data_IF_170620636530
#
_entry.id   IF_170620636530
#
_cell.length_a   1.000
_cell.length_b   1.000
_cell.length_c   1.000
_cell.angle_alpha   90.00
_cell.angle_beta   90.00
_cell.angle_gamma   90.00
#
_symmetry.space_group_name_H-M   'P 1'
#
loop_
_entity.id
_entity.type
_entity.pdbx_description
1 polymer ?
#
# COMPACT_ATOMS: atom_id res chain seq x y z
N UNK A 1 27.97 7.63 -1.99
CA UNK A 1 27.35 8.16 -3.35
C UNK A 1 25.85 8.55 -2.85
N UNK A 2 25.48 9.92 -3.09
CA UNK A 2 24.43 10.40 -2.99
C UNK A 2 22.71 9.34 -4.15
N UNK A 3 21.87 9.06 -3.66
CA UNK A 3 21.12 8.35 -4.41
C UNK A 3 20.51 9.44 -4.71
N UNK A 4 20.12 9.12 -6.27
CA UNK A 4 18.98 9.78 -7.10
C UNK A 4 17.99 9.84 -6.41
N UNK A 5 17.50 11.04 -6.17
CA UNK A 5 16.51 11.67 -6.04
C UNK A 5 15.05 12.33 -7.08
N UNK A 6 14.17 12.89 -6.82
CA UNK A 6 12.68 12.99 -7.76
C UNK A 6 11.85 13.55 -7.10
N UNK A 7 11.55 15.01 -7.67
CA UNK A 7 10.17 15.45 -7.15
C UNK A 7 9.30 15.02 -8.19
N UNK A 8 8.10 15.10 -7.94
CA UNK A 8 6.82 14.64 -8.61
C UNK A 8 5.69 15.43 -8.07
N UNK A 9 4.75 15.02 -8.82
CA UNK A 9 3.36 15.46 -8.93
C UNK A 9 2.32 14.41 -9.28
N UNK A 10 1.57 13.42 -8.21
CA UNK A 10 1.10 12.61 -8.30
C UNK A 10 -0.36 12.75 -8.62
N UNK A 11 -1.07 12.57 -9.55
CA UNK A 11 -2.48 12.36 -9.65
C UNK A 11 -3.31 11.16 -9.55
N UNK A 12 -4.69 10.85 -8.78
CA UNK A 12 -4.98 9.61 -8.53
C UNK A 12 -5.77 9.23 -10.00
N UNK A 13 -5.74 7.63 -10.03
CA UNK A 13 -6.22 6.93 -11.07
C UNK A 13 -7.01 6.21 -10.25
N UNK A 14 -8.75 6.47 -10.50
CA UNK A 14 -9.55 5.75 -9.87
C UNK A 14 -10.20 6.39 -8.92
N UNK A 15 -11.26 6.07 -7.80
CA UNK A 15 -12.09 6.56 -7.04
C UNK A 15 -12.15 7.05 -6.21
N UNK A 16 -10.78 8.11 -5.82
CA UNK A 16 -10.24 8.54 -5.03
C UNK A 16 -10.78 9.93 -5.08
N UNK A 17 -12.29 10.03 -4.88
CA UNK A 17 -13.07 11.22 -6.23
C UNK A 17 -12.98 12.60 -5.45
N UNK A 18 -12.73 12.36 -3.76
CA UNK A 18 -13.07 14.05 -3.18
C UNK A 18 -12.68 13.60 -1.65
N UNK A 19 -11.52 14.26 -1.15
CA UNK A 19 -11.32 14.77 0.60
C UNK A 19 -11.96 15.97 0.70
N UNK A 20 -12.37 16.21 1.77
CA UNK A 20 -12.73 17.49 2.87
C UNK A 20 -11.85 17.73 3.03
N UNK A 21 -12.13 19.46 3.32
CA UNK A 21 -10.98 20.20 3.78
C UNK A 21 -11.01 19.57 5.31
N UNK A 22 -11.38 19.23 5.76
CA UNK A 22 -11.11 18.69 7.30
C UNK A 22 -10.42 17.38 7.44
N UNK A 23 -10.68 16.46 6.39
CA UNK A 23 -9.59 15.35 5.77
C UNK A 23 -8.28 15.85 5.77
N UNK A 24 -7.59 16.66 5.05
CA UNK A 24 -6.69 17.80 4.79
C UNK A 24 -6.38 18.03 4.98
N UNK A 25 -7.09 18.31 5.87
CA UNK A 25 -6.09 19.67 6.87
C UNK A 25 -5.38 18.51 8.50
N UNK A 26 -6.28 17.61 9.04
CA UNK A 26 -5.99 16.67 9.72
C UNK A 26 -4.13 16.56 9.30
N UNK A 27 -3.94 15.83 8.27
CA UNK A 27 -2.94 15.81 7.53
C UNK A 27 -1.88 16.29 7.68
N UNK A 28 -2.09 17.59 7.33
CA UNK A 28 -1.45 19.12 7.04
C UNK A 28 -0.93 19.30 8.29
N UNK A 29 -1.75 18.89 9.73
CA UNK A 29 -1.29 19.37 11.10
C UNK A 29 -0.19 18.47 11.55
N UNK A 30 1.16 18.93 11.40
CA UNK A 30 2.64 18.73 12.01
C UNK A 30 2.36 18.59 13.02
N UNK A 31 1.51 19.33 13.72
CA UNK A 31 1.84 19.43 15.34
C UNK A 31 0.52 18.28 16.15
N UNK A 32 -0.87 18.31 15.57
CA UNK A 32 -1.59 17.00 16.12
C UNK A 32 -1.37 15.59 15.69
N UNK A 33 -1.29 14.67 16.33
CA UNK A 33 -1.42 13.08 16.51
C UNK A 33 -0.53 12.21 15.61
N UNK A 34 0.68 12.25 14.88
CA UNK A 34 1.51 12.11 14.51
C UNK A 34 1.06 11.34 13.37
N UNK A 35 -0.13 11.80 12.43
CA UNK A 35 -1.11 11.25 11.31
C UNK A 35 0.17 11.46 9.89
N UNK A 36 0.78 12.94 9.89
CA UNK A 36 1.57 13.23 8.97
C UNK A 36 2.77 12.55 9.32
N UNK A 37 3.50 12.27 10.11
CA UNK A 37 4.86 11.32 9.86
C UNK A 37 4.20 9.86 10.00
N UNK A 38 3.38 9.24 10.41
CA UNK A 38 2.61 7.84 9.82
C UNK A 38 2.80 8.12 8.20
N UNK A 39 2.12 8.42 7.62
CA UNK A 39 1.53 8.58 6.39
C UNK A 39 2.98 9.26 5.52
N UNK A 40 3.94 10.14 5.93
CA UNK A 40 5.38 9.97 5.05
C UNK A 40 6.29 8.83 5.70
N UNK A 41 6.34 7.84 6.67
CA UNK A 41 6.90 7.03 6.40
C UNK A 41 6.39 5.96 5.75
N UNK A 42 4.85 5.71 5.90
CA UNK A 42 4.56 4.55 5.01
C UNK A 42 4.48 4.98 3.50
N UNK A 43 4.47 6.48 2.94
CA UNK A 43 4.40 6.61 1.30
C UNK A 43 6.12 6.02 1.38
N UNK A 44 7.12 6.27 2.60
CA UNK A 44 8.54 6.42 1.79
C UNK A 44 8.57 4.67 1.67
N UNK A 45 8.03 4.20 2.69
CA UNK A 45 8.07 2.61 2.67
C UNK A 45 7.65 1.74 1.13
N UNK A 46 6.45 2.30 0.25
CA UNK A 46 6.06 2.42 -0.61
C UNK A 46 7.16 2.57 -1.80
N UNK A 47 7.30 4.10 -1.71
CA UNK A 47 8.04 4.43 -2.89
C UNK A 47 9.31 3.50 -2.91
N UNK A 48 10.07 2.77 -2.08
CA UNK A 48 11.11 1.97 -1.81
C UNK A 48 11.00 0.57 -1.80
N UNK A 49 9.52 0.59 -2.15
CA UNK A 49 9.45 -1.53 -2.94
C UNK A 49 10.52 -1.46 -3.65
N UNK A 50 11.35 -2.85 -3.56
CA UNK A 50 11.82 -3.62 -4.38
C UNK A 50 12.98 -3.05 -4.01
N UNK A 51 13.89 -2.48 -3.37
CA UNK A 51 15.19 -2.47 -2.59
C UNK A 51 15.29 -3.55 -1.83
N UNK A 52 16.60 -4.19 -1.77
CA UNK A 52 16.91 -4.92 -1.15
C UNK A 52 17.26 -4.63 0.53
N UNK A 53 16.75 -3.15 0.40
CA UNK A 53 16.94 -2.82 2.22
C UNK A 53 15.99 -3.50 2.86
N UNK A 54 16.24 -4.69 3.66
CA UNK A 54 15.46 -4.89 4.81
C UNK A 54 15.18 -4.01 6.25
N UNK A 55 15.75 -3.04 6.18
CA UNK A 55 15.80 -1.98 7.41
C UNK A 55 15.26 -0.59 7.35
N UNK A 56 14.15 -0.80 8.18
CA UNK A 56 13.07 0.35 7.93
C UNK A 56 13.59 1.96 8.63
N UNK A 57 14.44 1.46 9.51
CA UNK A 57 15.30 2.30 10.42
C UNK A 57 16.56 3.29 9.06
N UNK A 58 17.16 1.85 8.94
CA UNK A 58 17.99 2.70 7.96
C UNK A 58 17.67 3.52 6.26
N UNK A 59 16.22 3.46 6.05
CA UNK A 59 15.42 3.84 4.93
C UNK A 59 15.37 5.48 5.38
N UNK A 60 14.77 5.48 6.49
CA UNK A 60 14.05 6.68 6.99
C UNK A 60 16.07 7.83 7.08
N UNK A 61 16.65 7.03 7.84
CA UNK A 61 18.28 8.12 7.94
C UNK A 61 18.65 8.33 6.42
N UNK A 62 18.52 7.22 5.47
CA UNK A 62 18.59 7.23 3.83
C UNK A 62 18.12 8.37 3.37
N UNK A 63 17.01 8.57 3.37
CA UNK A 63 15.82 9.34 2.58
C UNK A 63 15.49 10.34 4.16
N UNK A 64 16.61 11.56 4.52
CA UNK A 64 16.24 12.32 6.00
C UNK A 64 14.86 13.57 4.80
N UNK A 65 15.04 13.82 3.94
CA UNK A 65 14.70 14.89 3.25
C UNK A 65 13.64 14.46 2.43
N UNK A 66 13.47 13.98 2.78
CA UNK A 66 11.83 13.24 1.84
C UNK A 66 10.93 13.66 2.44
N UNK A 67 9.78 14.58 1.30
CA UNK A 67 8.41 14.96 2.17
C UNK A 67 7.28 14.26 0.84
N UNK A 68 6.08 14.40 1.26
CA UNK A 68 5.08 13.82 0.96
C UNK A 68 4.03 14.76 1.51
N UNK A 69 3.14 15.79 0.20
CA UNK A 69 1.98 16.51 0.73
C UNK A 69 0.50 16.37 -0.23
N UNK A 70 -0.56 16.49 0.68
CA UNK A 70 -1.43 16.68 -0.01
C UNK A 70 -1.79 17.95 -0.89
N UNK A 71 -2.03 18.04 -1.84
CA UNK A 71 -2.62 19.01 -2.65
C UNK A 71 -4.19 19.06 -2.90
N UNK A 72 -5.07 19.96 -2.16
CA UNK A 72 -6.11 19.88 -3.15
C UNK A 72 -6.33 20.82 -4.13
N UNK A 73 -7.18 20.19 -5.29
CA UNK A 73 -7.59 20.58 -6.27
C UNK A 73 -9.30 20.79 -6.53
N UNK A 74 -9.49 21.47 -7.73
CA UNK A 74 -11.34 21.85 -7.99
C UNK A 74 -11.73 20.31 -7.95
N UNK A 75 -10.81 19.65 -8.76
CA UNK A 75 -11.51 18.30 -9.10
C UNK A 75 -11.01 17.11 -8.07
N UNK A 76 -10.28 17.71 -6.84
CA UNK A 76 -10.55 16.11 -5.99
C UNK A 76 -9.00 16.64 -5.40
N UNK A 77 -7.85 15.48 -5.16
CA UNK A 77 -6.31 15.56 -4.69
C UNK A 77 -5.22 15.12 -5.66
N UNK A 78 -4.03 15.85 -5.45
CA UNK A 78 -2.57 15.30 -5.95
C UNK A 78 -1.94 15.05 -4.77
N UNK A 79 -0.75 14.03 -4.84
CA UNK A 79 0.18 14.16 -3.73
C UNK A 79 1.34 14.76 -4.52
N UNK A 80 2.23 15.43 -4.30
CA UNK A 80 3.54 16.04 -4.27
C UNK A 80 4.63 15.86 -3.34
N UNK A 81 5.39 15.13 -4.06
CA UNK A 81 6.75 14.24 -3.52
C UNK A 81 7.85 14.71 -3.53
N UNK A 82 8.67 15.34 -2.77
CA UNK A 82 10.27 15.82 -2.84
C UNK A 82 11.06 14.85 -2.11
N UNK A 83 11.85 14.86 -2.70
CA UNK A 83 13.51 14.12 -2.84
C UNK A 83 12.79 12.47 -2.74
N UNK A 84 12.04 12.23 -3.71
CA UNK A 84 11.59 10.50 -3.59
C UNK A 84 12.34 9.73 -4.10
N UNK A 85 12.85 8.69 -3.64
CA UNK A 85 13.50 7.65 -4.58
C UNK A 85 13.40 7.18 -5.51
N UNK A 86 14.62 7.52 -6.93
CA UNK A 86 14.39 7.29 -8.14
C UNK A 86 14.03 6.24 -8.36
N UNK A 87 14.16 4.85 -7.96
CA UNK A 87 13.90 3.83 -8.23
C UNK A 87 12.53 3.11 -8.10
N UNK A 88 11.93 4.22 -7.53
CA UNK A 88 9.92 4.61 -7.83
C UNK A 88 9.82 4.81 -9.37
N UNK A 89 10.67 5.46 -10.07
CA UNK A 89 10.43 6.47 -11.28
C UNK A 89 10.92 5.16 -12.54
N UNK A 90 10.26 5.21 -13.80
CA UNK A 90 11.00 4.82 -15.09
C UNK A 90 10.59 5.91 -16.23
N UNK A 91 11.49 6.74 -16.68
CA UNK A 91 11.80 7.48 -17.66
C UNK A 91 11.08 8.89 -16.77
N UNK A 92 11.77 9.34 -16.07
CA UNK A 92 10.72 10.19 -15.10
C UNK A 92 9.13 9.93 -14.63
N UNK A 93 8.85 8.79 -14.62
CA UNK A 93 6.85 8.67 -14.58
C UNK A 93 7.17 7.63 -13.88
N UNK A 94 6.63 7.83 -12.74
CA UNK A 94 6.11 6.89 -11.53
C UNK A 94 5.48 5.69 -11.91
N UNK A 95 5.78 4.69 -11.30
CA UNK A 95 5.14 3.46 -11.53
C UNK A 95 3.47 3.41 -11.09
N UNK A 96 2.81 2.70 -12.10
CA UNK A 96 1.45 3.22 -11.68
C UNK A 96 1.24 2.48 -10.41
N UNK A 97 1.38 0.91 -9.92
CA UNK A 97 1.43 0.77 -9.01
C UNK A 97 1.53 1.08 -7.88
N UNK A 98 2.96 1.81 -7.72
CA UNK A 98 3.35 2.49 -6.59
C UNK A 98 2.33 3.71 -6.36
N UNK A 99 1.74 4.19 -7.33
CA UNK A 99 1.37 5.37 -7.44
C UNK A 99 0.09 5.22 -6.85
N UNK A 100 -0.78 4.16 -6.90
CA UNK A 100 -1.83 3.60 -6.36
C UNK A 100 -2.01 3.13 -5.38
N UNK A 101 -0.54 2.82 -4.90
CA UNK A 101 -0.80 2.33 -3.35
C UNK A 101 -0.10 3.24 -2.01
N UNK A 102 0.36 4.68 -2.76
CA UNK A 102 0.88 5.87 -2.09
C UNK A 102 -1.18 6.22 -1.65
N UNK A 103 -1.86 6.22 -2.80
CA UNK A 103 -3.23 7.11 -2.41
C UNK A 103 -3.97 5.95 -1.79
N UNK A 104 -3.93 3.95 -1.77
CA UNK A 104 -4.10 3.01 -0.61
C UNK A 104 -3.83 3.89 0.69
N UNK A 105 -2.23 4.35 1.04
CA UNK A 105 -2.12 4.57 2.19
C UNK A 105 -2.63 5.96 2.78
N UNK A 106 -2.81 6.83 1.70
CA UNK A 106 -3.56 7.91 2.31
C UNK A 106 -5.17 7.62 2.68
N UNK A 107 -6.14 6.59 1.64
CA UNK A 107 -7.38 6.66 2.43
C UNK A 107 -7.49 5.71 3.77
N UNK A 108 -6.41 4.64 3.63
CA UNK A 108 -6.50 3.68 4.93
C UNK A 108 -6.02 4.83 6.15
N UNK A 109 -5.18 5.43 6.09
CA UNK A 109 -5.13 6.25 7.52
C UNK A 109 -5.94 7.15 7.83
N UNK A 110 -6.53 8.17 6.91
CA UNK A 110 -7.45 8.90 6.99
C UNK A 110 -9.14 8.14 7.93
N UNK A 111 -9.22 7.36 6.95
CA UNK A 111 -10.40 6.41 7.41
C UNK A 111 -10.41 5.69 8.95
N UNK A 112 -9.01 4.58 9.04
CA UNK A 112 -9.08 4.46 10.46
C UNK A 112 -8.83 5.55 11.53
N UNK A 113 -7.98 6.89 10.92
CA UNK A 113 -8.05 8.11 12.31
C UNK A 113 -9.57 8.73 12.39
N UNK A 114 -10.67 8.62 11.27
CA UNK A 114 -11.46 9.28 11.47
C UNK A 114 -12.92 8.57 11.63
N UNK A 115 -12.83 7.19 11.32
CA UNK A 115 -13.97 6.62 11.28
C UNK A 115 -14.02 5.15 11.80
N UNK A 116 -12.78 5.25 12.33
CA UNK A 116 -12.46 3.51 13.68
C UNK A 116 -11.97 4.43 14.82
N UNK A 117 -10.98 5.30 14.85
CA UNK A 117 -10.52 6.25 16.19
C UNK A 117 -11.16 6.95 16.71
N UNK A 118 -11.86 8.01 16.01
CA UNK A 118 -12.78 9.05 16.82
C UNK A 118 -14.25 8.57 16.45
N UNK A 119 -14.77 6.90 16.41
CA UNK A 119 -16.22 7.12 16.08
C UNK A 119 -16.51 5.91 17.40
N UNK A 120 -17.21 6.66 17.97
CA UNK A 120 -17.52 5.62 19.60
C UNK A 120 -18.56 4.50 19.34
N UNK A 121 -18.99 4.17 18.13
CA UNK A 121 -19.75 3.42 17.70
C UNK A 121 -18.55 2.04 17.51
N UNK A 122 -17.22 2.12 17.14
CA UNK A 122 -16.63 1.00 17.38
C UNK A 122 -15.93 1.32 18.53
N UNK A 123 -16.36 0.05 19.78
CA UNK A 123 -15.31 -0.29 20.71
C UNK A 123 -14.19 -1.45 20.77
N UNK A 124 -12.53 -0.58 20.26
CA UNK A 124 -11.83 -1.39 20.13
C UNK A 124 -11.31 -2.00 21.19
N UNK A 125 -11.60 -1.89 22.41
CA UNK A 125 -11.87 -3.01 24.03
C UNK A 125 -12.12 -4.38 23.36
N UNK A 126 -13.51 -4.71 22.67
CA UNK A 126 -14.26 -5.70 22.65
C UNK A 126 -14.17 -6.37 21.57
N UNK A 127 -14.53 -8.07 21.40
CA UNK A 127 -14.16 -8.71 20.35
C UNK A 127 -14.95 -8.13 19.18
N UNK A 128 -16.20 -7.82 18.91
CA UNK A 128 -17.50 -7.75 18.22
C UNK A 128 -16.61 -6.32 17.70
N UNK A 129 -16.31 -5.31 18.79
CA UNK A 129 -16.16 -3.95 17.90
C UNK A 129 -14.64 -4.17 17.01
N UNK A 130 -13.82 -4.87 17.72
CA UNK A 130 -12.30 -4.82 16.73
C UNK A 130 -12.75 -5.77 15.23
N UNK A 131 -13.61 -6.78 15.30
CA UNK A 131 -14.58 -7.75 14.05
C UNK A 131 -14.57 -6.58 13.20
N UNK A 132 -15.83 -5.81 14.12
CA UNK A 132 -16.56 -4.74 12.94
C UNK A 132 -15.86 -4.26 12.54
N UNK A 133 -14.22 -3.23 13.24
CA UNK A 133 -13.64 -2.26 12.33
C UNK A 133 -13.02 -2.98 11.51
N UNK A 134 -12.49 -3.77 11.60
CA UNK A 134 -11.79 -4.78 10.52
C UNK A 134 -12.35 -5.19 9.32
N UNK A 135 -13.79 -5.16 9.18
CA UNK A 135 -15.23 -5.42 8.19
C UNK A 135 -14.97 -3.82 7.59
N UNK A 136 -14.57 -2.84 8.43
CA UNK A 136 -15.21 -1.55 7.24
C UNK A 136 -13.97 -1.01 6.62
N UNK A 137 -12.71 -1.53 7.68
CA UNK A 137 -11.63 -1.03 6.64
C UNK A 137 -11.63 -1.86 5.53
N UNK A 138 -11.83 -2.89 5.54
CA UNK A 138 -12.09 -3.59 4.36
C UNK A 138 -12.91 -3.90 3.53
N UNK A 139 -14.00 -3.10 4.32
CA UNK A 139 -15.18 -2.66 2.70
C UNK A 139 -14.64 -1.21 1.97
N UNK A 140 -13.77 -0.30 3.56
CA UNK A 140 -13.99 0.92 2.73
C UNK A 140 -13.01 0.80 1.73
N UNK A 141 -11.96 0.02 1.82
CA UNK A 141 -10.56 -0.54 0.99
C UNK A 141 -11.58 -0.83 -0.11
N UNK A 142 -13.02 -1.22 -0.87
CA UNK A 142 -13.94 -1.77 -1.73
C UNK A 142 -12.31 -3.63 -2.11
N UNK A 143 -12.42 -3.96 -0.86
CA UNK A 143 -11.74 -5.66 -1.65
C UNK A 143 -12.55 -6.68 -1.17
N UNK A 144 -14.30 -6.26 -0.34
CA UNK A 144 -15.39 -7.29 -0.21
C UNK A 144 -16.05 -7.17 -1.74
N UNK A 145 -15.99 -8.42 -2.38
CA UNK A 145 -16.79 -7.76 -3.54
C UNK A 145 -17.40 -9.16 -3.36
N UNK A 146 -19.33 -9.06 -2.79
CA UNK A 146 -20.51 -9.81 -2.92
C UNK A 146 -20.08 -10.63 -4.13
N UNK A 147 -21.41 -11.40 -3.42
CA UNK A 147 -21.58 -12.64 -5.40
C UNK A 147 -20.59 -13.21 -5.91
N UNK A 148 -19.05 -13.04 -5.64
CA UNK A 148 -18.21 -13.94 -5.83
C UNK A 148 -17.81 -15.09 -5.30
N UNK A 149 -17.88 -15.91 -5.96
CA UNK A 149 -17.49 -17.69 -5.31
C UNK A 149 -15.76 -17.76 -4.32
N UNK A 150 -15.51 -17.97 -3.87
CA UNK A 150 -14.92 -18.35 -2.96
C UNK A 150 -13.12 -18.68 -3.67
N UNK A 151 -12.06 -17.33 -4.05
CA UNK A 151 -11.71 -17.84 -4.60
C UNK A 151 -9.89 -17.14 -4.20
N UNK A 152 -9.98 -17.22 -2.89
CA UNK A 152 -8.78 -16.10 -2.37
C UNK A 152 -8.06 -17.13 -1.67
N UNK A 153 -6.34 -17.58 -1.96
CA UNK A 153 -6.16 -17.73 -0.90
C UNK A 153 -4.59 -17.22 -0.68
N UNK A 154 -4.85 -16.95 1.21
CA UNK A 154 -3.93 -16.55 1.80
C UNK A 154 -2.51 -17.41 1.43
N UNK A 155 -1.32 -16.89 1.08
CA UNK A 155 0.06 -17.19 1.50
C UNK A 155 0.93 -16.81 2.87
N UNK A 156 1.18 -17.45 3.77
CA UNK A 156 2.44 -17.16 4.42
C UNK A 156 3.98 -17.85 4.02
N UNK A 157 4.81 -16.65 4.47
CA UNK A 157 6.42 -17.71 4.46
C UNK A 157 7.59 -16.53 4.85
N UNK A 158 8.52 -16.60 4.95
CA UNK A 158 9.47 -15.95 5.03
C UNK A 158 9.53 -14.59 4.24
N UNK A 159 10.47 -13.65 4.86
CA UNK A 159 10.61 -12.31 3.74
C UNK A 159 11.66 -12.96 3.04
N UNK A 160 12.97 -14.05 3.81
CA UNK A 160 14.36 -14.16 3.18
C UNK A 160 14.39 -15.84 2.79
N UNK A 161 14.37 -16.10 2.16
CA UNK A 161 14.30 -17.75 1.75
C UNK A 161 15.26 -17.79 1.04
N UNK A 162 15.51 -19.23 0.57
CA UNK A 162 16.58 -19.74 -0.42
C UNK A 162 16.44 -19.61 -1.44
N UNK A 163 16.56 -19.71 -2.57
CA UNK A 163 16.24 -19.14 -4.24
C UNK A 163 15.98 -19.88 -4.68
N UNK A 164 16.22 -22.03 -4.42
CA UNK A 164 15.30 -23.12 -4.25
C UNK A 164 13.97 -22.71 -3.57
N UNK A 165 13.83 -22.25 -2.39
CA UNK A 165 12.32 -21.94 -1.82
C UNK A 165 11.51 -20.75 -3.09
N UNK A 166 11.92 -19.77 -2.96
CA UNK A 166 11.70 -19.15 -3.90
C UNK A 166 10.98 -19.37 -4.78
N UNK A 167 12.45 -20.03 -6.01
CA UNK A 167 11.41 -20.81 -7.37
C UNK A 167 10.33 -21.41 -7.02
N UNK A 168 9.80 -22.00 -5.96
CA UNK A 168 9.15 -23.12 -5.72
C UNK A 168 7.79 -22.27 -5.09
N UNK A 169 7.93 -21.01 -4.86
CA UNK A 169 7.11 -20.64 -4.35
C UNK A 169 5.82 -19.71 -5.98
N UNK A 170 7.12 -19.78 -6.63
CA UNK A 170 6.53 -19.15 -8.21
C UNK A 170 5.84 -20.20 -8.94
N UNK A 171 6.31 -21.58 -8.68
CA UNK A 171 5.81 -22.88 -9.66
C UNK A 171 4.38 -23.03 -8.82
N UNK A 172 4.27 -22.92 -7.34
CA UNK A 172 2.85 -22.84 -6.36
C UNK A 172 2.13 -22.10 -6.85
N UNK A 173 2.05 -20.87 -6.89
CA UNK A 173 1.51 -19.55 -7.65
C UNK A 173 0.98 -19.44 -8.73
N UNK A 174 2.23 -19.79 -9.46
CA UNK A 174 1.33 -20.73 -10.76
C UNK A 174 0.10 -21.45 -11.06
N UNK A 175 0.53 -23.04 -10.91
CA UNK A 175 -0.48 -23.66 -10.34
C UNK A 175 -2.12 -23.48 -9.82
N UNK A 176 -1.81 -22.12 -9.11
CA UNK A 176 -3.30 -21.58 -8.16
C UNK A 176 -3.51 -20.67 -9.51
N UNK A 177 -2.75 -19.79 -9.96
CA UNK A 177 -3.34 -19.19 -11.26
C UNK A 177 -4.05 -19.86 -12.22
N UNK A 178 -3.26 -20.85 -13.02
CA UNK A 178 -4.41 -21.77 -13.79
C UNK A 178 -5.16 -22.22 -13.67
N UNK A 179 -5.80 -22.46 -11.82
CA UNK A 179 -7.25 -22.55 -11.53
C UNK A 179 -8.12 -21.39 -11.58
N UNK A 180 -7.93 -20.16 -11.68
CA UNK A 180 -8.18 -18.98 -11.49
C UNK A 180 -8.30 -17.91 -9.94
N UNK A 181 -7.25 -19.35 -9.16
CA UNK A 181 -7.15 -18.75 -7.47
C UNK A 181 -6.63 -17.43 -7.77
N UNK A 182 -6.62 -16.44 -6.81
CA UNK A 182 -6.16 -15.32 -6.67
C UNK A 182 -5.23 -15.42 -5.15
N UNK A 183 -4.69 -14.48 -5.18
CA UNK A 183 -3.42 -14.81 -3.77
C UNK A 183 -3.62 -13.58 -3.05
N UNK A 184 -3.27 -13.92 -1.77
CA UNK A 184 -3.24 -12.92 -0.82
C UNK A 184 -1.86 -12.91 0.12
N UNK A 185 -1.46 -11.98 0.21
CA UNK A 185 -0.18 -12.18 1.04
C UNK A 185 0.16 -10.83 1.93
N UNK A 186 1.49 -11.36 2.66
CA UNK A 186 1.58 -9.91 3.95
C UNK A 186 2.11 -8.68 3.46
N UNK A 187 2.17 -8.74 1.93
CA UNK A 187 2.88 -7.71 1.50
C UNK A 187 4.68 -8.46 1.51
N UNK A 188 6.08 -7.86 0.97
CA UNK A 188 7.00 -7.57 0.92
C UNK A 188 7.78 -8.77 0.11
N UNK A 189 8.93 -9.00 0.49
CA UNK A 189 9.54 -10.02 -0.20
C UNK A 189 9.07 -11.47 -0.19
N UNK A 190 10.64 -12.38 -0.47
CA UNK A 190 10.91 -13.70 -0.65
C UNK A 190 9.23 -14.42 -1.13
N UNK A 191 8.56 -15.47 0.13
CA UNK A 191 7.42 -16.13 -0.10
C UNK A 191 6.19 -14.83 0.30
N UNK A 192 6.53 -14.08 0.14
CA UNK A 192 5.42 -12.80 0.16
C UNK A 192 4.94 -12.16 -1.60
N UNK A 193 6.43 -12.65 -2.15
CA UNK A 193 6.24 -12.08 -3.15
C UNK A 193 6.30 -13.11 -4.82
N UNK A 194 6.45 -14.22 -4.95
CA UNK A 194 7.18 -15.15 -5.33
C UNK A 194 5.32 -16.08 -6.09
N UNK A 195 4.41 -16.27 -4.81
CA UNK A 195 3.38 -16.71 -5.28
C UNK A 195 2.99 -16.25 -6.33
N UNK A 196 2.66 -14.48 -6.20
CA UNK A 196 2.15 -13.43 -6.69
C UNK A 196 2.55 -13.32 -8.34
N UNK A 197 4.14 -13.36 -8.47
CA UNK A 197 4.51 -13.24 -9.58
C UNK A 197 4.11 -14.94 -10.47
N UNK A 198 3.89 -16.24 -10.02
CA UNK A 198 3.75 -17.03 -10.44
C UNK A 198 2.42 -17.12 -10.59
N UNK A 199 1.28 -16.70 -10.12
CA UNK A 199 -0.17 -16.36 -10.74
C UNK A 199 -0.40 -15.45 -11.56
N UNK A 200 0.44 -14.50 -11.36
CA UNK A 200 0.24 -13.45 -12.84
C UNK A 200 0.64 -14.29 -14.27
N UNK A 201 1.64 -15.04 -14.15
CA UNK A 201 1.84 -16.10 -15.29
C UNK A 201 0.49 -16.82 -15.47
N UNK A 202 0.17 -17.51 -14.30
CA UNK A 202 -1.10 -18.16 -14.35
C UNK A 202 -2.36 -18.06 -15.33
N UNK A 203 -2.34 -16.70 -14.81
CA UNK A 203 -3.79 -15.88 -15.15
C UNK A 203 -3.80 -15.41 -16.16
N UNK A 204 -2.70 -15.05 -16.72
CA UNK A 204 -2.73 -14.50 -17.98
C UNK A 204 -2.85 -15.76 -19.44
N UNK A 205 -2.05 -17.00 -18.92
CA UNK A 205 -2.10 -18.26 -19.93
C UNK A 205 -4.00 -18.32 -19.69
N UNK A 206 -4.69 -18.25 -18.96
CA UNK A 206 -6.29 -18.60 -18.43
C UNK A 206 -7.41 -17.31 -19.52
N UNK A 207 -6.36 -16.31 -19.66
CA UNK A 207 -7.54 -15.39 -20.10
C UNK A 207 -7.22 -13.90 -19.23
#
# INVERSE_FOLDING_TARGET
MTDEVVDARITPQGHMDVLSRVEVKKLLDRSQGGLYTMFRNCSLAVLNCGSDLDDGKALLERYPDFDISVIQQERGIKLEVKNAPSGAFVDGKMIKGISEHLFAVLRDIIYVSDEIQDNPTFDLTDSEGITNAVFHILRNANILHPRTKPNLVVCWGGHSISRHEYDYTKVVGYEMGLRGIDVGTGCGPGAMKGPMKGAAVGHAKQR
#
